data_IF_121000664959
#
_entry.id   IF_121000664959
#
_cell.length_a   1.000
_cell.length_b   1.000
_cell.length_c   1.000
_cell.angle_alpha   90.00
_cell.angle_beta   90.00
_cell.angle_gamma   90.00
#
_symmetry.space_group_name_H-M   'P 1'
#
loop_
_entity.id
_entity.type
_entity.pdbx_description
1 polymer ?
#
# COMPACT_ATOMS: atom_id res chain seq x y z
N UNK A 1 21.11 16.62 12.49
CA UNK A 1 19.91 17.67 11.82
C UNK A 1 18.92 17.05 13.11
N UNK A 2 19.09 18.47 13.65
CA UNK A 2 17.84 18.31 14.21
C UNK A 2 16.50 17.95 13.45
N UNK A 3 15.08 17.58 14.42
CA UNK A 3 13.96 17.61 13.60
C UNK A 3 13.54 18.60 12.91
N UNK A 4 13.92 19.76 13.05
CA UNK A 4 13.56 21.45 12.51
C UNK A 4 14.16 21.03 11.23
N UNK A 5 15.73 21.05 11.02
CA UNK A 5 16.20 20.95 9.71
C UNK A 5 15.96 19.85 9.01
N UNK A 6 15.21 18.44 9.33
CA UNK A 6 14.52 17.26 8.61
C UNK A 6 13.49 17.83 7.63
N UNK A 7 12.59 18.51 8.19
CA UNK A 7 11.31 19.51 8.22
C UNK A 7 11.36 20.25 7.09
N UNK A 8 12.10 20.76 7.34
CA UNK A 8 12.76 21.98 6.11
C UNK A 8 13.03 21.37 5.07
N UNK A 9 14.14 20.49 4.96
CA UNK A 9 14.83 20.03 3.79
C UNK A 9 13.46 19.16 3.38
N UNK A 10 12.71 18.69 3.86
CA UNK A 10 11.52 18.46 2.91
C UNK A 10 10.77 19.06 2.39
N UNK A 11 10.01 20.05 3.07
CA UNK A 11 9.34 21.07 2.50
C UNK A 11 9.80 21.78 1.20
N UNK A 12 11.46 21.82 1.41
CA UNK A 12 11.91 22.25 -0.37
C UNK A 12 11.85 21.27 -1.12
N UNK A 13 11.99 19.95 -1.10
CA UNK A 13 11.74 18.66 -2.15
C UNK A 13 10.39 18.87 -2.52
N UNK A 14 9.22 19.11 -1.78
CA UNK A 14 7.56 18.72 -2.13
C UNK A 14 7.41 20.05 -2.65
N UNK A 15 8.47 22.13 -2.43
CA UNK A 15 7.68 22.79 -3.57
C UNK A 15 8.69 22.34 -4.77
N UNK A 16 9.88 21.66 -5.17
CA UNK A 16 10.64 21.31 -6.22
C UNK A 16 9.56 20.17 -6.76
N UNK A 17 8.85 19.93 -5.90
CA UNK A 17 7.97 18.88 -6.94
C UNK A 17 7.07 19.50 -7.39
N UNK A 18 6.25 20.01 -6.97
CA UNK A 18 5.18 21.11 -7.33
C UNK A 18 5.42 22.06 -8.13
N UNK A 19 6.66 22.10 -8.34
CA UNK A 19 6.64 23.03 -9.82
C UNK A 19 7.12 22.49 -11.05
N UNK A 20 6.89 21.22 -11.16
CA UNK A 20 7.07 20.29 -11.98
C UNK A 20 5.53 20.93 -13.28
N UNK A 21 6.31 21.10 -14.37
CA UNK A 21 5.50 21.19 -15.33
C UNK A 21 4.64 20.24 -16.01
N UNK A 22 3.30 20.01 -15.82
CA UNK A 22 2.56 18.99 -16.28
C UNK A 22 2.59 18.47 -17.75
N UNK A 23 2.63 19.53 -18.89
CA UNK A 23 2.83 20.01 -19.76
C UNK A 23 4.15 18.63 -20.29
N UNK A 24 5.54 19.35 -20.19
CA UNK A 24 6.56 19.45 -20.11
C UNK A 24 6.88 17.52 -19.73
N UNK A 25 6.06 17.21 -18.63
CA UNK A 25 6.31 15.47 -17.89
C UNK A 25 5.70 15.18 -18.63
N UNK A 26 4.12 15.09 -19.68
CA UNK A 26 3.57 14.44 -20.36
C UNK A 26 4.43 14.02 -21.14
N UNK A 27 5.02 15.03 -22.08
CA UNK A 27 5.72 15.03 -23.11
C UNK A 27 6.47 14.04 -23.34
N UNK A 28 7.17 14.23 -22.43
CA UNK A 28 8.53 13.00 -21.36
C UNK A 28 7.97 12.02 -21.81
N UNK A 29 6.73 11.65 -21.12
CA UNK A 29 6.53 10.13 -20.53
C UNK A 29 6.34 9.51 -21.89
N UNK A 30 5.39 10.32 -22.55
CA UNK A 30 4.91 9.61 -24.03
C UNK A 30 5.98 9.46 -24.52
N UNK A 31 7.09 10.05 -24.69
CA UNK A 31 8.54 9.80 -25.49
C UNK A 31 9.09 8.67 -25.21
N UNK A 32 9.06 8.70 -23.67
CA UNK A 32 9.69 7.26 -22.88
C UNK A 32 8.58 6.40 -22.80
N UNK A 33 7.87 5.99 -23.45
CA UNK A 33 6.77 5.29 -23.68
C UNK A 33 7.42 4.62 -24.91
N UNK A 34 7.20 5.42 -25.62
CA UNK A 34 7.56 5.27 -27.46
C UNK A 34 8.71 4.25 -27.21
N UNK A 35 9.78 4.56 -26.51
CA UNK A 35 11.25 3.53 -25.86
C UNK A 35 10.66 2.50 -25.65
N UNK A 36 9.75 2.23 -24.82
CA UNK A 36 9.49 1.04 -23.68
C UNK A 36 8.84 0.22 -24.91
N UNK A 37 7.98 0.83 -25.75
CA UNK A 37 7.19 0.19 -26.32
C UNK A 37 7.91 -0.72 -28.22
N UNK A 38 9.27 0.07 -28.49
CA UNK A 38 10.26 -0.32 -28.78
C UNK A 38 11.58 -1.46 -28.66
N UNK A 39 11.38 -1.23 -27.40
CA UNK A 39 12.05 -2.32 -26.50
C UNK A 39 11.60 -3.84 -26.65
N UNK A 40 10.18 -3.54 -26.17
CA UNK A 40 9.15 -4.74 -26.23
C UNK A 40 9.25 -5.12 -27.55
N UNK A 41 8.70 -4.18 -28.55
CA UNK A 41 8.62 -5.21 -29.88
C UNK A 41 10.23 -5.62 -30.26
N UNK A 42 11.36 -5.31 -29.55
CA UNK A 42 12.87 -6.07 -29.80
C UNK A 42 12.80 -7.02 -29.06
N UNK A 43 11.47 -7.79 -28.39
CA UNK A 43 12.00 -8.78 -27.22
C UNK A 43 12.96 -8.39 -25.73
N UNK A 44 13.30 -7.14 -25.64
CA UNK A 44 14.87 -6.72 -24.76
C UNK A 44 14.23 -7.65 -23.51
N UNK A 45 12.87 -6.91 -22.91
CA UNK A 45 12.75 -7.41 -21.26
C UNK A 45 11.98 -8.90 -21.67
N UNK A 46 11.82 -9.86 -22.96
CA UNK A 46 11.84 -11.19 -22.65
C UNK A 46 12.96 -11.90 -21.77
N UNK A 47 12.56 -12.50 -21.20
CA UNK A 47 13.53 -13.73 -20.14
C UNK A 47 13.01 -15.27 -20.41
N UNK A 48 14.23 -15.73 -20.46
CA UNK A 48 13.96 -17.49 -20.61
C UNK A 48 12.99 -18.25 -19.35
N UNK A 49 12.65 -17.84 -18.39
CA UNK A 49 12.24 -18.59 -17.52
C UNK A 49 11.08 -16.82 -16.47
N UNK A 50 9.96 -17.97 -16.46
CA UNK A 50 8.88 -17.17 -15.43
C UNK A 50 9.59 -16.71 -13.76
N UNK A 51 9.36 -15.70 -13.05
CA UNK A 51 9.94 -15.34 -12.01
C UNK A 51 8.72 -14.80 -11.46
N UNK A 52 8.98 -15.50 -9.94
CA UNK A 52 8.01 -14.90 -8.73
C UNK A 52 8.89 -14.29 -7.82
N UNK A 53 8.30 -13.40 -7.33
CA UNK A 53 8.60 -12.56 -5.93
C UNK A 53 7.32 -12.49 -5.10
N UNK A 54 7.47 -11.57 -3.76
CA UNK A 54 6.39 -11.28 -2.89
C UNK A 54 6.90 -9.89 -2.27
N UNK A 55 6.33 -9.08 -2.18
CA UNK A 55 6.14 -7.86 -0.86
C UNK A 55 4.99 -8.39 -0.06
N UNK A 56 5.33 -8.17 1.12
CA UNK A 56 4.64 -8.46 2.30
C UNK A 56 4.55 -7.44 3.68
N UNK A 57 3.55 -6.80 3.55
CA UNK A 57 3.71 -5.28 4.67
C UNK A 57 2.47 -6.06 5.80
N UNK A 58 3.52 -4.89 6.61
CA UNK A 58 2.75 -5.28 8.18
C UNK A 58 2.73 -4.11 8.59
N UNK A 59 1.62 -3.60 9.90
CA UNK A 59 1.45 -2.73 10.82
C UNK A 59 2.14 -3.20 12.00
N UNK A 60 3.09 -2.24 12.82
CA UNK A 60 3.71 -2.74 14.31
C UNK A 60 1.99 -2.15 15.42
N UNK A 61 2.45 -3.00 16.68
CA UNK A 61 1.73 -3.22 17.83
C UNK A 61 2.70 -2.96 19.13
N UNK A 62 2.47 -2.43 19.96
CA UNK A 62 3.35 -2.59 20.86
C UNK A 62 2.62 -3.53 21.83
N UNK A 63 4.23 -3.97 22.87
CA UNK A 63 3.95 -5.41 23.32
C UNK A 63 4.72 -5.01 24.74
N UNK A 64 4.19 -5.27 25.85
CA UNK A 64 4.61 -4.87 27.46
C UNK A 64 5.33 -4.49 27.60
N UNK A 65 6.35 -3.38 27.01
CA UNK A 65 7.31 -2.81 27.15
C UNK A 65 7.54 -1.43 27.64
N UNK A 66 6.41 -0.86 26.40
CA UNK A 66 5.81 0.72 26.50
C UNK A 66 4.21 1.26 26.63
N UNK A 67 3.60 -0.37 27.07
CA UNK A 67 2.39 0.04 27.18
C UNK A 67 2.32 1.46 28.12
N UNK A 68 1.70 2.59 27.83
CA UNK A 68 1.80 3.62 28.93
C UNK A 68 1.27 2.96 30.35
N UNK A 69 2.15 3.25 31.23
CA UNK A 69 1.88 3.21 32.94
C UNK A 69 0.26 3.47 32.66
N UNK A 70 -0.31 3.68 32.89
CA UNK A 70 -1.50 4.17 33.10
C UNK A 70 -3.38 3.79 32.89
N UNK A 71 -3.39 2.69 32.02
CA UNK A 71 -4.19 1.81 31.38
C UNK A 71 -4.37 0.78 32.35
N UNK A 72 -5.52 -0.55 32.63
CA UNK A 72 -6.57 -1.28 33.77
C UNK A 72 -5.36 -2.29 33.37
N UNK A 73 -4.53 -3.02 34.72
CA UNK A 73 -3.87 -3.96 35.30
C UNK A 73 -3.86 -5.18 34.10
N UNK A 74 -2.72 -5.42 33.54
CA UNK A 74 -2.59 -6.65 32.77
C UNK A 74 -3.00 -7.16 31.68
N UNK A 75 -3.09 -6.30 30.74
CA UNK A 75 -4.05 -6.51 29.03
C UNK A 75 -3.07 -5.67 28.82
N UNK A 76 -2.47 -6.40 27.57
CA UNK A 76 -1.76 -5.46 26.72
C UNK A 76 -2.17 -5.41 25.03
N UNK A 77 -2.98 -4.12 24.94
CA UNK A 77 -4.14 -3.26 24.30
C UNK A 77 -3.21 -4.29 22.87
N UNK A 78 -2.26 -4.28 22.48
CA UNK A 78 -1.66 -4.21 21.09
C UNK A 78 -2.10 -2.82 20.56
N UNK A 79 -1.81 -1.28 21.21
CA UNK A 79 -1.47 -0.32 20.65
C UNK A 79 -0.86 -0.10 19.27
N UNK A 80 -1.18 0.36 18.56
CA UNK A 80 -0.75 0.83 17.53
C UNK A 80 1.17 1.65 17.63
N UNK A 81 1.38 1.06 16.93
CA UNK A 81 2.99 2.14 17.42
C UNK A 81 4.00 2.18 15.81
N UNK A 82 5.02 3.63 16.07
CA UNK A 82 5.63 3.54 15.11
C UNK A 82 7.09 2.42 14.87
N UNK A 83 6.98 2.42 14.09
CA UNK A 83 8.30 1.23 13.87
C UNK A 83 9.89 2.40 13.75
N UNK A 84 11.02 1.66 14.34
CA UNK A 84 11.79 2.89 14.39
C UNK A 84 12.86 2.09 13.00
N UNK A 85 13.02 3.70 12.12
CA UNK A 85 13.61 2.99 11.42
C UNK A 85 15.11 2.56 11.12
N UNK A 86 15.77 2.26 12.12
CA UNK A 86 17.51 1.93 12.11
C UNK A 86 16.30 0.23 12.75
N UNK A 87 15.47 -0.15 13.20
CA UNK A 87 14.51 -1.34 13.32
C UNK A 87 14.25 -2.03 11.86
N UNK A 88 13.76 -1.58 11.29
CA UNK A 88 13.20 -1.43 9.29
C UNK A 88 14.93 -2.36 8.84
N UNK A 89 15.91 -0.93 8.46
CA UNK A 89 17.49 -1.64 8.64
C UNK A 89 17.67 -3.00 8.94
N UNK A 90 17.67 -2.74 10.39
CA UNK A 90 18.18 -4.44 10.88
C UNK A 90 17.36 -5.66 10.99
N UNK A 91 15.88 -5.64 10.06
CA UNK A 91 15.50 -6.96 10.03
C UNK A 91 15.21 -6.96 8.72
N UNK A 92 16.01 -6.01 7.70
CA UNK A 92 16.11 -5.79 6.42
C UNK A 92 14.58 -5.59 5.44
N UNK A 93 13.78 -5.15 6.39
CA UNK A 93 12.70 -4.50 5.96
C UNK A 93 12.21 -3.18 5.80
N UNK A 94 11.95 -2.68 4.16
CA UNK A 94 11.51 -1.82 3.93
C UNK A 94 10.66 -0.69 4.56
N UNK A 95 10.63 0.76 4.19
CA UNK A 95 9.71 1.77 4.71
C UNK A 95 8.61 1.71 3.48
N UNK A 96 7.77 1.52 4.52
CA UNK A 96 6.15 2.05 4.19
C UNK A 96 5.82 3.59 4.53
N UNK A 97 4.30 3.88 3.55
CA UNK A 97 4.25 4.98 3.55
C UNK A 97 3.79 5.48 5.33
N UNK A 98 2.98 4.70 6.61
CA UNK A 98 2.80 5.09 7.35
C UNK A 98 4.56 4.89 8.03
N UNK A 99 4.63 5.50 9.42
CA UNK A 99 5.48 4.82 10.22
C UNK A 99 5.43 3.72 10.65
N UNK A 100 4.15 3.25 11.21
CA UNK A 100 4.13 2.36 12.32
C UNK A 100 3.69 0.73 11.07
N UNK A 101 4.16 1.55 9.59
CA UNK A 101 3.74 0.10 8.68
C UNK A 101 5.62 0.12 8.44
N UNK A 102 5.25 -1.63 7.79
CA UNK A 102 7.09 -2.10 7.73
C UNK A 102 6.80 -3.36 6.71
N UNK A 103 7.60 -3.04 5.35
CA UNK A 103 7.61 -3.98 4.42
C UNK A 103 8.32 -5.49 4.55
N UNK A 104 8.42 -6.08 4.14
CA UNK A 104 9.02 -7.51 3.33
C UNK A 104 8.80 -7.44 2.09
N UNK A 105 10.20 -7.61 1.39
CA UNK A 105 10.68 -8.38 -0.03
C UNK A 105 10.93 -9.55 -0.14
N UNK A 106 10.97 -10.43 -0.79
CA UNK A 106 11.61 -11.94 -1.05
C UNK A 106 12.50 -11.69 -2.07
N UNK A 107 13.43 -12.30 -2.08
CA UNK A 107 14.38 -12.59 -3.53
C UNK A 107 13.58 -13.21 -4.58
N UNK A 108 13.87 -12.61 -6.10
CA UNK A 108 13.38 -13.07 -7.09
C UNK A 108 13.42 -15.09 -7.45
N UNK A 109 12.68 -15.17 -7.56
CA UNK A 109 12.48 -17.27 -7.53
C UNK A 109 11.98 -17.61 -9.00
N UNK A 110 12.61 -18.74 -9.60
CA UNK A 110 11.86 -19.06 -11.07
C UNK A 110 10.31 -19.70 -10.36
N UNK A 111 9.43 -19.55 -11.66
CA UNK A 111 8.05 -19.94 -11.12
C UNK A 111 8.21 -21.22 -11.53
N UNK A 112 8.59 -22.44 -10.44
CA UNK A 112 8.93 -23.72 -10.71
C UNK A 112 8.49 -24.37 -8.98
N UNK A 113 8.58 -25.43 -8.92
CA UNK A 113 8.03 -26.02 -7.28
C UNK A 113 9.19 -25.79 -6.28
N UNK A 114 10.37 -25.83 -7.06
CA UNK A 114 11.50 -25.16 -6.35
C UNK A 114 11.60 -23.83 -6.08
N UNK A 115 11.60 -23.02 -6.66
CA UNK A 115 11.45 -21.90 -6.29
C UNK A 115 10.28 -21.26 -5.47
N UNK A 116 8.78 -21.58 -5.85
CA UNK A 116 7.81 -21.65 -5.11
C UNK A 116 7.99 -22.15 -3.51
N UNK A 117 8.47 -23.13 -3.20
CA UNK A 117 9.56 -24.04 -2.04
C UNK A 117 10.66 -22.74 -1.44
N UNK A 118 11.33 -22.13 -1.93
CA UNK A 118 12.35 -21.16 -1.80
C UNK A 118 11.54 -20.11 -1.26
N UNK A 119 10.47 -19.28 -1.82
CA UNK A 119 9.53 -18.43 -1.44
C UNK A 119 9.06 -18.41 -0.16
N UNK A 120 8.73 -19.88 -0.22
CA UNK A 120 8.12 -20.25 1.70
C UNK A 120 8.88 -19.85 2.35
N UNK A 121 10.24 -20.92 2.37
CA UNK A 121 11.50 -20.48 3.66
C UNK A 121 12.12 -19.50 3.68
N UNK A 122 12.05 -18.56 2.37
CA UNK A 122 12.30 -17.20 3.17
C UNK A 122 11.72 -16.24 3.12
N UNK A 123 10.13 -16.69 2.96
CA UNK A 123 9.03 -15.80 3.96
C UNK A 123 9.70 -16.17 5.37
N UNK A 124 9.40 -17.70 5.62
CA UNK A 124 8.97 -18.18 7.18
C UNK A 124 10.70 -17.79 7.72
N UNK A 125 11.78 -17.74 7.55
CA UNK A 125 13.09 -17.18 7.66
C UNK A 125 12.80 -16.40 8.20
N UNK A 126 12.91 -15.26 7.39
CA UNK A 126 13.23 -13.65 7.52
C UNK A 126 11.80 -13.38 8.43
N UNK A 127 10.47 -13.49 8.40
CA UNK A 127 9.55 -13.51 9.62
C UNK A 127 9.59 -14.27 11.17
N UNK A 128 10.42 -15.46 11.03
CA UNK A 128 10.56 -15.48 12.20
C UNK A 128 12.19 -14.51 12.93
N UNK A 129 12.94 -14.26 12.07
CA UNK A 129 13.95 -13.63 12.20
C UNK A 129 13.64 -11.99 12.69
N UNK A 130 12.74 -11.09 12.20
CA UNK A 130 12.07 -10.10 11.97
C UNK A 130 10.98 -10.30 13.91
N UNK A 131 10.42 -11.08 13.58
CA UNK A 131 9.58 -11.21 14.98
C UNK A 131 10.05 -11.37 16.10
N UNK A 132 11.59 -12.21 16.58
CA UNK A 132 12.12 -12.39 16.99
C UNK A 132 12.65 -10.93 17.52
N UNK A 133 13.32 -10.37 16.74
CA UNK A 133 14.13 -8.82 16.84
C UNK A 133 13.04 -7.71 17.31
N UNK A 134 12.02 -7.20 17.06
CA UNK A 134 11.26 -6.39 17.03
C UNK A 134 10.48 -7.25 18.77
N UNK A 135 9.87 -8.31 18.79
CA UNK A 135 9.72 -8.85 20.27
C UNK A 135 10.83 -8.45 20.96
N UNK A 136 11.97 -8.55 21.37
CA UNK A 136 12.88 -7.44 22.15
C UNK A 136 13.19 -6.25 22.08
N UNK A 137 12.24 -5.39 20.62
CA UNK A 137 12.06 -4.04 21.21
C UNK A 137 10.82 -3.64 21.45
N UNK A 138 9.86 -4.58 21.90
CA UNK A 138 8.40 -4.19 23.38
C UNK A 138 8.01 -4.48 21.29
N UNK A 139 7.18 -4.80 20.59
CA UNK A 139 6.52 -4.11 19.40
C UNK A 139 6.51 -5.88 18.84
N UNK A 140 5.55 -6.05 18.16
CA UNK A 140 4.87 -7.44 17.02
C UNK A 140 4.30 -6.52 15.67
N UNK A 141 5.16 -7.54 14.73
CA UNK A 141 4.15 -6.94 13.43
C UNK A 141 2.96 -7.55 13.33
N UNK A 142 2.12 -7.39 12.67
CA UNK A 142 0.74 -7.74 12.35
C UNK A 142 0.59 -7.31 10.92
N UNK A 143 -0.33 -8.78 10.72
CA UNK A 143 -0.74 -8.78 9.12
C UNK A 143 -2.48 -8.68 9.04
N UNK A 144 -2.87 -8.35 9.55
CA UNK A 144 -4.18 -7.83 9.57
C UNK A 144 -4.14 -6.66 7.98
N UNK A 145 -5.37 -6.93 7.48
CA UNK A 145 -5.16 -5.59 6.22
C UNK A 145 -5.82 -4.36 6.64
N UNK A 146 -6.20 -4.49 7.92
CA UNK A 146 -6.54 -3.38 8.46
C UNK A 146 -6.19 -3.42 9.83
N UNK A 147 -5.79 -2.04 10.92
CA UNK A 147 -5.51 -1.95 11.87
C UNK A 147 -6.40 -1.61 12.57
N UNK A 148 -6.86 -1.71 13.82
CA UNK A 148 -8.03 -1.45 14.68
C UNK A 148 -7.30 -0.79 15.80
N UNK A 149 -6.44 -1.47 16.47
CA UNK A 149 -6.77 -0.47 17.52
C UNK A 149 -4.99 1.10 17.45
N UNK A 150 -5.95 2.01 18.16
CA UNK A 150 -5.34 3.34 17.20
C UNK A 150 -3.63 3.09 18.64
N UNK A 151 -2.88 4.21 18.65
CA UNK A 151 -2.03 4.38 19.14
C UNK A 151 -2.17 5.06 20.89
N UNK A 152 -1.81 4.67 21.35
CA UNK A 152 -1.50 4.92 22.98
C UNK A 152 -2.31 6.13 23.22
N UNK A 153 -3.19 6.18 24.72
CA UNK A 153 -3.53 7.55 24.18
C UNK A 153 -4.18 8.66 23.47
N UNK A 154 -4.25 7.80 22.15
CA UNK A 154 -4.96 8.60 20.95
C UNK A 154 -6.05 7.82 20.45
N UNK A 155 -6.66 8.59 19.58
CA UNK A 155 -7.95 7.89 18.47
C UNK A 155 -7.36 8.31 17.30
N UNK A 156 -7.96 7.55 16.54
CA UNK A 156 -7.25 6.60 14.74
C UNK A 156 -7.34 7.69 14.19
N UNK A 157 -8.71 8.79 13.92
CA UNK A 157 -8.89 10.38 12.90
C UNK A 157 -7.69 11.19 13.47
N UNK A 158 -7.70 11.73 14.47
CA UNK A 158 -6.45 12.52 14.89
C UNK A 158 -4.94 11.98 14.83
N UNK A 159 -4.89 10.36 14.51
CA UNK A 159 -3.33 9.89 14.16
C UNK A 159 -3.47 9.93 12.71
N UNK A 160 -4.11 9.54 11.89
CA UNK A 160 -4.25 9.53 10.27
C UNK A 160 -4.01 11.14 9.89
N UNK A 161 -4.68 12.38 10.40
CA UNK A 161 -4.73 13.51 10.51
C UNK A 161 -3.67 14.75 10.82
N UNK A 162 -3.02 14.25 11.62
CA UNK A 162 -2.02 14.55 12.31
C UNK A 162 -0.74 15.34 10.56
N UNK A 163 -0.71 16.75 11.27
CA UNK A 163 -0.09 17.19 10.10
C UNK A 163 0.53 18.53 10.73
N UNK A 164 1.94 18.55 9.89
CA UNK A 164 2.15 20.20 10.60
C UNK A 164 2.28 21.41 9.37
N UNK A 165 2.20 22.52 9.36
CA UNK A 165 2.52 23.22 8.31
C UNK A 165 3.96 23.99 8.44
N UNK A 166 4.92 24.03 7.50
CA UNK A 166 5.68 24.69 6.82
C UNK A 166 5.92 25.19 5.38
N UNK A 167 6.27 26.07 5.37
CA UNK A 167 5.66 27.04 4.07
C UNK A 167 4.53 26.76 3.30
N UNK A 168 3.36 26.96 3.75
CA UNK A 168 1.98 27.03 3.21
C UNK A 168 1.60 25.07 3.09
N UNK A 169 2.78 24.31 3.35
CA UNK A 169 2.48 23.01 2.62
C UNK A 169 2.27 22.08 4.00
N UNK A 170 1.39 21.16 3.66
CA UNK A 170 1.31 19.83 4.82
C UNK A 170 1.91 19.18 4.97
N UNK A 171 2.37 18.63 6.17
CA UNK A 171 3.33 17.43 5.91
C UNK A 171 2.86 16.65 7.21
N UNK A 172 2.03 15.89 6.98
CA UNK A 172 1.90 14.63 7.91
C UNK A 172 2.48 14.00 8.58
N UNK A 173 2.32 13.91 10.23
CA UNK A 173 3.97 13.80 11.18
C UNK A 173 4.07 11.92 11.45
N UNK A 174 3.06 11.07 10.52
CA UNK A 174 2.68 10.01 10.79
C UNK A 174 3.06 9.35 9.52
N UNK A 175 3.55 10.09 8.54
CA UNK A 175 3.98 9.69 7.15
C UNK A 175 5.69 9.51 7.10
N UNK A 176 6.25 8.75 6.42
CA UNK A 176 7.49 8.53 5.91
C UNK A 176 8.29 9.78 5.32
N UNK A 177 9.07 10.04 5.02
CA UNK A 177 9.82 11.55 4.24
C UNK A 177 9.98 11.40 3.18
N UNK A 178 8.83 11.45 2.51
CA UNK A 178 8.41 10.68 0.86
C UNK A 178 8.08 12.48 0.11
N UNK A 179 9.26 13.24 -0.32
CA UNK A 179 8.56 14.19 -0.93
C UNK A 179 7.33 14.09 -1.97
N UNK A 180 7.47 12.44 -2.62
CA UNK A 180 6.06 11.65 -3.65
C UNK A 180 4.93 12.25 -3.05
N UNK A 181 4.70 11.86 -1.39
CA UNK A 181 3.16 11.39 -1.26
C UNK A 181 2.89 12.69 -0.54
N UNK A 182 3.76 13.75 0.31
CA UNK A 182 3.26 14.56 0.51
C UNK A 182 3.09 15.50 -0.88
N UNK A 183 3.90 15.52 -1.75
CA UNK A 183 3.53 16.34 -2.83
C UNK A 183 1.76 16.02 -2.89
N UNK A 184 1.29 14.65 -3.52
CA UNK A 184 -0.18 14.51 -3.42
C UNK A 184 -0.91 14.92 -2.81
N UNK A 185 -0.80 15.36 -1.47
CA UNK A 185 -1.46 15.97 -0.57
C UNK A 185 -1.67 17.71 -1.09
N UNK A 186 -1.07 17.92 -1.59
CA UNK A 186 -0.14 19.56 -1.22
C UNK A 186 -0.44 20.05 -2.87
N UNK A 187 -0.73 18.98 -3.58
CA UNK A 187 -0.87 19.16 -5.42
C UNK A 187 -2.54 20.02 -5.60
N UNK A 188 -2.67 20.44 -6.91
CA UNK A 188 -3.64 20.42 -7.13
C UNK A 188 -5.34 19.30 -7.06
N UNK A 189 -4.37 18.30 -6.88
CA UNK A 189 -5.56 16.84 -6.75
C UNK A 189 -5.69 16.59 -5.15
N UNK A 190 -5.58 17.19 -4.29
CA UNK A 190 -5.07 16.65 -3.09
C UNK A 190 -6.71 16.35 -2.48
N UNK A 191 -7.62 16.51 -2.57
CA UNK A 191 -8.81 15.93 -2.64
C UNK A 191 -9.27 14.06 -2.49
N UNK A 192 -8.57 13.91 -2.34
CA UNK A 192 -8.62 12.36 -3.09
C UNK A 192 -8.53 11.13 -1.94
N UNK A 193 -7.97 11.66 -0.97
CA UNK A 193 -7.50 10.58 0.15
C UNK A 193 -8.41 10.30 1.49
N UNK A 194 -9.94 10.27 0.74
CA UNK A 194 -10.98 9.49 1.68
C UNK A 194 -11.42 8.03 1.74
N UNK A 195 -11.87 7.78 2.69
CA UNK A 195 -12.02 6.95 2.70
C UNK A 195 -13.97 6.68 3.23
N UNK A 196 -14.67 5.83 2.18
CA UNK A 196 -15.87 6.07 2.43
C UNK A 196 -16.16 4.01 2.13
N UNK A 197 -17.09 4.14 2.94
CA UNK A 197 -17.41 2.68 3.53
C UNK A 197 -18.18 2.30 4.43
N UNK A 198 -19.70 1.07 4.71
CA UNK A 198 -20.79 1.05 5.58
C UNK A 198 -20.43 1.72 6.74
N UNK A 199 -21.00 2.85 7.01
CA UNK A 199 -20.73 3.66 8.13
C UNK A 199 -19.45 3.91 8.77
N UNK A 200 -18.64 4.54 7.39
CA UNK A 200 -17.35 5.28 7.35
C UNK A 200 -17.79 6.53 6.62
N UNK A 201 -17.42 7.28 7.04
CA UNK A 201 -17.62 8.34 5.86
C UNK A 201 -15.61 9.59 6.86
N UNK A 202 -14.89 9.18 5.95
CA UNK A 202 -13.29 9.89 6.25
C UNK A 202 -12.81 10.73 5.37
N UNK A 203 -12.63 11.95 5.20
CA UNK A 203 -12.03 12.70 4.53
C UNK A 203 -10.55 13.08 5.03
N UNK A 204 -9.57 12.96 4.57
CA UNK A 204 -8.71 13.32 4.76
C UNK A 204 -7.19 14.26 3.34
N UNK A 205 -6.67 15.69 4.07
CA UNK A 205 -5.83 15.58 3.52
C UNK A 205 -4.51 15.30 2.70
N UNK A 206 -4.36 14.03 3.19
CA UNK A 206 -2.95 13.31 2.67
C UNK A 206 -3.12 12.05 2.93
N UNK A 207 -1.96 11.91 2.07
CA UNK A 207 -2.18 10.23 1.83
C UNK A 207 -2.21 8.95 2.69
N UNK A 208 -2.19 9.57 4.22
CA UNK A 208 -2.19 8.79 5.52
C UNK A 208 -3.04 7.93 5.58
N UNK A 209 -4.50 7.97 4.98
CA UNK A 209 -5.50 7.15 5.24
C UNK A 209 -5.04 5.59 4.32
N UNK A 210 -4.42 5.53 3.17
CA UNK A 210 -4.06 4.01 2.58
C UNK A 210 -2.71 3.40 4.17
N UNK A 211 -2.01 4.21 4.84
CA UNK A 211 -1.40 3.53 5.98
C UNK A 211 -2.85 2.89 6.87
N UNK A 212 -3.66 3.30 6.53
CA UNK A 212 -4.97 2.11 7.38
C UNK A 212 -4.41 0.78 7.01
N UNK A 213 -4.59 0.82 5.70
CA UNK A 213 -3.77 -0.87 5.17
C UNK A 213 -2.35 -1.57 4.85
N UNK A 214 -2.21 -2.97 5.22
CA UNK A 214 -1.42 -3.97 4.71
C UNK A 214 -2.03 -5.04 4.05
N UNK A 215 -1.06 -5.35 3.32
CA UNK A 215 -1.39 -5.83 1.85
C UNK A 215 -0.33 -7.11 1.37
N UNK A 216 -0.51 -8.46 0.72
CA UNK A 216 0.33 -9.32 0.49
C UNK A 216 0.05 -9.25 -1.04
N UNK A 217 1.90 -9.04 -2.01
CA UNK A 217 1.58 -8.62 -3.58
C UNK A 217 2.30 -9.49 -4.26
N UNK A 218 1.75 -10.53 -4.63
CA UNK A 218 2.71 -11.88 -5.40
C UNK A 218 3.46 -10.93 -6.65
N UNK A 219 4.72 -10.64 -7.49
CA UNK A 219 4.94 -10.15 -8.28
C UNK A 219 5.32 -11.57 -9.14
N UNK A 220 4.10 -11.56 -10.45
CA UNK A 220 5.07 -12.62 -11.79
C UNK A 220 5.90 -11.17 -13.29
N UNK A 221 6.56 -11.89 -13.04
CA UNK A 221 7.49 -11.82 -14.21
C UNK A 221 7.08 -13.06 -15.28
N UNK A 222 6.33 -12.25 -16.46
CA UNK A 222 5.81 -13.16 -17.98
C UNK A 222 7.46 -13.90 -18.18
N UNK A 223 7.43 -14.66 -19.41
CA UNK A 223 8.56 -15.36 -20.17
C UNK A 223 8.85 -14.41 -21.41
N UNK A 224 7.86 -14.30 -22.11
CA UNK A 224 7.50 -13.21 -23.06
C UNK A 224 6.56 -11.82 -22.40
N UNK A 225 7.69 -10.25 -22.73
CA UNK A 225 6.75 -9.63 -22.06
C UNK A 225 5.53 -8.94 -23.15
N UNK A 226 5.80 -9.44 -24.56
CA UNK A 226 4.55 -9.37 -25.18
C UNK A 226 3.27 -10.02 -24.68
N UNK A 227 3.19 -10.91 -23.98
CA UNK A 227 2.13 -11.49 -23.27
C UNK A 227 1.40 -11.02 -21.98
N UNK A 228 1.93 -9.97 -21.65
CA UNK A 228 1.52 -9.39 -20.35
C UNK A 228 0.28 -8.84 -20.73
N UNK A 229 -0.26 -8.73 -21.66
CA UNK A 229 -2.20 -8.55 -21.88
C UNK A 229 -2.85 -9.74 -21.27
N UNK A 230 -1.96 -10.58 -21.91
CA UNK A 230 -2.83 -12.22 -21.20
C UNK A 230 -3.05 -12.53 -20.09
N UNK A 231 -1.86 -12.37 -19.34
CA UNK A 231 -1.85 -12.60 -18.00
C UNK A 231 -2.52 -11.63 -16.52
N UNK A 232 -2.32 -10.49 -17.46
CA UNK A 232 -3.20 -9.63 -16.65
C UNK A 232 -4.61 -9.49 -16.69
N UNK A 233 -5.09 -9.83 -18.10
CA UNK A 233 -6.49 -10.39 -18.01
C UNK A 233 -6.93 -11.53 -17.40
N UNK A 234 -5.92 -12.52 -17.27
CA UNK A 234 -5.93 -13.50 -15.95
C UNK A 234 -6.30 -13.00 -14.57
N UNK A 235 -5.39 -12.27 -14.55
CA UNK A 235 -5.37 -12.03 -13.38
C UNK A 235 -6.30 -11.22 -12.34
N UNK A 236 -6.90 -10.19 -13.33
CA UNK A 236 -8.39 -9.41 -12.86
C UNK A 236 -8.95 -10.41 -12.96
N UNK A 237 -9.32 -11.84 -13.40
CA UNK A 237 -10.35 -12.28 -13.34
C UNK A 237 -10.30 -13.60 -12.08
N UNK A 238 -8.79 -13.24 -11.64
CA UNK A 238 -8.91 -14.51 -10.79
C UNK A 238 -8.74 -13.64 -9.38
N UNK A 239 -8.43 -12.16 -9.27
CA UNK A 239 -8.74 -11.12 -8.22
C UNK A 239 -9.37 -11.10 -6.87
N UNK A 240 -11.08 -11.14 -7.92
CA UNK A 240 -11.84 -11.64 -7.16
C UNK A 240 -12.12 -12.78 -6.06
N UNK A 241 -12.54 -13.69 -6.67
CA UNK A 241 -12.25 -15.17 -5.83
C UNK A 241 -11.16 -15.11 -5.09
N UNK A 242 -9.80 -14.55 -5.68
CA UNK A 242 -8.76 -14.80 -4.32
C UNK A 242 -9.20 -13.50 -3.04
N UNK A 243 -9.77 -12.36 -3.47
CA UNK A 243 -9.73 -11.34 -2.34
C UNK A 243 -11.06 -12.28 -1.45
N UNK A 244 -12.00 -12.70 -1.48
CA UNK A 244 -12.92 -13.39 -0.81
C UNK A 244 -12.22 -14.31 0.11
N UNK A 245 -11.62 -14.94 -0.82
CA UNK A 245 -10.60 -16.09 0.07
C UNK A 245 -9.48 -15.59 1.32
N UNK A 246 -8.61 -14.56 0.80
CA UNK A 246 -7.36 -14.25 1.50
C UNK A 246 -7.85 -12.72 2.21
N UNK A 247 -9.29 -12.35 2.14
CA UNK A 247 -9.48 -10.77 3.18
C UNK A 247 -9.70 -11.17 4.62
N UNK A 248 -9.07 -10.34 5.30
CA UNK A 248 -8.89 -10.60 7.01
C UNK A 248 -8.61 -8.55 7.63
N UNK A 249 -10.20 -8.36 7.19
CA UNK A 249 -10.18 -6.80 7.57
C UNK A 249 -11.15 -6.40 7.98
N UNK A 250 -11.73 -6.99 8.93
CA UNK A 250 -13.69 -6.97 9.00
C UNK A 250 -13.88 -5.45 9.80
N UNK A 251 -12.85 -4.89 10.46
CA UNK A 251 -12.66 -3.67 10.79
C UNK A 251 -12.07 -2.61 10.60
N UNK A 252 -12.56 -1.39 10.66
CA UNK A 252 -11.64 -0.04 10.95
C UNK A 252 -11.47 0.23 12.44
N UNK A 253 -10.69 1.13 12.77
CA UNK A 253 -10.64 1.40 14.11
C UNK A 253 -11.51 2.13 14.87
N UNK A 254 -12.51 1.83 15.40
CA UNK A 254 -13.89 2.39 16.17
C UNK A 254 -13.87 3.66 16.02
N UNK A 255 -13.18 4.56 16.24
CA UNK A 255 -13.56 6.10 15.95
C UNK A 255 -13.12 6.74 14.85
N UNK A 256 -13.21 5.69 13.59
CA UNK A 256 -13.68 6.33 12.70
C UNK A 256 -14.88 5.12 11.45
N UNK A 257 -15.94 4.95 12.46
CA UNK A 257 -17.50 4.95 12.26
C UNK A 257 -17.85 5.83 12.65
N UNK A 258 -19.20 6.39 12.09
CA UNK A 258 -19.92 7.35 12.08
C UNK A 258 -20.51 7.39 13.68
N UNK A 259 -20.52 8.46 14.51
CA UNK A 259 -20.44 8.79 15.61
C UNK A 259 -22.00 7.94 16.27
N UNK A 260 -23.22 7.53 15.59
CA UNK A 260 -24.07 7.29 15.62
C UNK A 260 -24.80 5.66 15.53
N UNK A 261 -23.33 5.23 14.90
CA UNK A 261 -23.70 4.08 13.79
C UNK A 261 -24.01 2.95 15.21
N UNK A 262 -24.62 2.17 15.16
CA UNK A 262 -25.17 1.25 15.78
C UNK A 262 -24.55 -0.23 15.55
N UNK A 263 -23.51 -0.57 16.52
CA UNK A 263 -22.54 -1.99 16.78
C UNK A 263 -23.40 -2.88 16.36
N UNK A 264 -24.54 -3.17 16.38
CA UNK A 264 -25.24 -4.27 15.96
C UNK A 264 -25.46 -3.78 14.17
N UNK A 265 -26.01 -3.17 14.07
CA UNK A 265 -26.11 -2.99 12.16
C UNK A 265 -24.85 -2.94 11.68
N UNK A 266 -23.49 -2.40 11.95
CA UNK A 266 -22.21 -2.35 11.77
C UNK A 266 -22.12 -4.17 11.30
N UNK A 267 -22.16 -4.91 12.10
CA UNK A 267 -22.06 -6.24 12.04
C UNK A 267 -22.89 -6.87 10.81
N UNK A 268 -24.25 -6.66 10.92
CA UNK A 268 -25.30 -7.40 9.77
C UNK A 268 -24.89 -6.44 8.67
N UNK A 269 -24.86 -5.19 8.47
CA UNK A 269 -24.83 -4.25 6.92
C UNK A 269 -23.49 -3.59 6.61
N UNK A 270 -22.68 -3.98 7.43
CA UNK A 270 -21.64 -3.37 7.28
C UNK A 270 -20.53 -4.42 6.01
N UNK A 271 -19.08 -3.96 5.85
CA UNK A 271 -18.41 -4.93 5.48
C UNK A 271 -18.53 -6.18 5.44
N UNK A 272 -19.32 -6.99 4.41
CA UNK A 272 -19.74 -8.48 4.24
C UNK A 272 -17.67 -9.14 3.98
N UNK A 273 -18.26 -10.63 4.45
CA UNK A 273 -16.61 -11.51 4.34
C UNK A 273 -15.49 -10.47 5.06
N UNK A 274 -15.51 -9.82 6.04
CA UNK A 274 -14.45 -8.99 6.10
C UNK A 274 -13.48 -8.31 5.26
N UNK A 275 -14.22 -7.82 4.66
CA UNK A 275 -13.88 -6.45 3.68
C UNK A 275 -14.05 -5.33 3.68
N UNK A 276 -13.27 -4.32 4.28
CA UNK A 276 -13.55 -2.76 3.69
C UNK A 276 -13.25 -2.35 2.51
N UNK A 277 -13.81 -1.41 1.98
CA UNK A 277 -13.44 -1.05 0.42
C UNK A 277 -11.97 0.05 0.77
N UNK A 278 -11.05 0.24 1.43
CA UNK A 278 -10.28 1.43 1.76
C UNK A 278 -9.60 1.63 0.34
N UNK A 279 -8.91 0.73 -0.47
CA UNK A 279 -8.26 0.88 -1.63
C UNK A 279 -9.41 1.34 -2.58
N UNK A 280 -10.65 0.47 -3.04
CA UNK A 280 -11.77 1.25 -3.69
C UNK A 280 -12.15 2.12 -3.65
N UNK A 281 -11.92 2.91 -2.11
CA UNK A 281 -12.72 4.27 -2.17
C UNK A 281 -11.55 5.33 -2.19
N UNK A 282 -10.30 5.46 -2.27
CA UNK A 282 -9.08 6.08 -2.80
C UNK A 282 -8.99 6.05 -4.10
N UNK A 283 -9.52 5.15 -5.03
CA UNK A 283 -9.15 5.53 -6.68
C UNK A 283 -10.22 6.27 -7.04
N UNK A 284 -9.90 6.96 -7.85
CA UNK A 284 -11.15 7.53 -8.77
C UNK A 284 -11.51 6.90 -10.06
N UNK A 285 -12.48 7.11 -10.47
CA UNK A 285 -12.66 6.73 -12.08
C UNK A 285 -12.11 6.81 -13.03
N UNK A 286 -11.30 7.75 -13.29
CA UNK A 286 -10.11 8.16 -14.16
C UNK A 286 -8.99 6.76 -14.12
N UNK A 287 -8.70 6.55 -12.95
CA UNK A 287 -7.59 5.38 -13.24
C UNK A 287 -8.21 3.96 -13.33
N UNK A 288 -9.55 3.97 -13.15
CA UNK A 288 -9.89 2.47 -13.46
C UNK A 288 -10.20 2.24 -14.73
N UNK A 289 -10.13 3.81 -16.10
CA UNK A 289 -10.24 4.12 -17.23
C UNK A 289 -8.73 3.77 -18.03
N UNK A 290 -7.70 4.36 -17.41
CA UNK A 290 -6.48 4.45 -18.20
C UNK A 290 -5.72 2.97 -18.10
N UNK A 291 -5.73 2.27 -17.31
CA UNK A 291 -5.23 0.34 -17.37
C UNK A 291 -5.96 -0.45 -18.26
N UNK A 292 -7.74 0.00 -18.51
CA UNK A 292 -8.27 -0.49 -19.75
C UNK A 292 -7.70 -0.43 -21.49
N UNK A 293 -7.91 1.04 -21.38
CA UNK A 293 -7.89 1.16 -22.26
C UNK A 293 -6.36 1.27 -23.57
N UNK A 294 -5.20 1.06 -22.64
CA UNK A 294 -3.67 0.91 -22.94
C UNK A 294 -3.63 -0.30 -23.26
N UNK A 295 -3.92 -1.37 -22.30
CA UNK A 295 -3.86 -2.80 -22.64
C UNK A 295 -5.00 -3.38 -23.91
N UNK A 296 -5.65 -2.85 -23.91
CA UNK A 296 -7.17 -3.84 -25.39
C UNK A 296 -6.16 -3.00 -26.51
N UNK A 297 -5.38 -1.92 -26.71
CA UNK A 297 -4.97 -1.18 -28.00
C UNK A 297 -3.44 -2.09 -27.97
N UNK A 298 -2.94 -2.45 -27.38
CA UNK A 298 -1.55 -3.48 -27.20
C UNK A 298 -2.09 -4.70 -28.01
N UNK A 299 -3.20 -5.63 -27.61
CA UNK A 299 -3.67 -6.46 -28.49
C UNK A 299 -3.98 -6.45 -29.50
N UNK A 300 -4.78 -5.36 -29.95
CA UNK A 300 -6.00 -5.27 -30.94
C UNK A 300 -5.36 -5.28 -33.06
N UNK A 301 -3.39 -4.89 -32.36
CA UNK A 301 -2.77 -5.04 -33.96
C UNK A 301 -2.50 -6.47 -34.79
N UNK A 302 -3.03 -7.72 -33.78
CA UNK A 302 -3.03 -8.78 -34.24
C UNK A 302 -4.02 -9.72 -34.66
N UNK A 303 -5.38 -9.05 -35.48
CA UNK A 303 -6.12 -10.21 -35.88
C UNK A 303 -7.39 -9.70 -36.98
N UNK A 304 -6.59 -8.88 -38.10
CA UNK A 304 -7.43 -9.03 -39.46
C UNK A 304 -8.02 -10.51 -39.56
N UNK A 305 -9.45 -10.21 -39.32
CA UNK A 305 -10.05 -11.66 -40.20
C UNK A 305 -10.69 -12.67 -39.74
N UNK A 306 -12.10 -12.40 -39.81
CA UNK A 306 -13.29 -13.59 -39.72
C UNK A 306 -14.35 -13.92 -38.75
N UNK A 307 -15.04 -13.53 -39.13
CA UNK A 307 -16.58 -14.14 -39.02
C UNK A 307 -17.05 -14.43 -37.79
N UNK A 308 -17.95 -13.88 -37.24
CA UNK A 308 -19.30 -14.27 -36.30
C UNK A 308 -19.98 -15.81 -36.71
N UNK A 309 -20.75 -16.16 -35.88
CA UNK A 309 -21.88 -16.53 -35.60
C UNK A 309 -22.39 -17.58 -34.21
N UNK A 310 -23.57 -17.13 -33.63
CA UNK A 310 -23.98 -17.92 -32.60
C UNK A 310 -23.68 -17.84 -31.25
#
# INVERSE_FOLDING_TARGET
>A
MTQQDGVDALADRIGGMLQTDPEAFRDRAELDAETVKTELANGTFDNHQSIVGFEYEFYAVSQGRWTASGGTEGVDRGDLTRVPRRLLTLIGFEKELGLHNAEMTTSPQPFNPDGLRAQAAEVRSRLRAALETTRQEGMRLVSDGVWTMPPAGGDARSYLDSTVERDGLRIATNMTDSARYHAMGNGPNADRFGVDAPFVSLASDTAMTVALTTSIQPHYQVPAAGDVPLYHNYAVRLAGPLLALGVNSPFVPPELYEPDADPTAILADGARENRIHVFESLNTEDLRRCVSREISTASNRRSTGWLATT
#
